data_IF_028745669640
#
_entry.id   IF_028745669640
#
_cell.length_a   1.000
_cell.length_b   1.000
_cell.length_c   1.000
_cell.angle_alpha   90.00
_cell.angle_beta   90.00
_cell.angle_gamma   90.00
#
_symmetry.space_group_name_H-M   'P 1'
#
loop_
_entity.id
_entity.type
_entity.pdbx_description
1 polymer ?
#
# COMPACT_ATOMS: atom_id res chain seq x y z
N UNK A 1 25.22 -10.43 -40.34
CA UNK A 1 24.49 -8.92 -40.49
C UNK A 1 23.30 -9.02 -40.33
N UNK A 2 22.71 -7.92 -38.93
CA UNK A 2 21.26 -8.08 -38.25
C UNK A 2 20.32 -8.01 -38.95
N UNK A 3 19.24 -8.69 -39.51
CA UNK A 3 18.35 -8.41 -40.62
C UNK A 3 17.80 -7.26 -39.94
N UNK A 4 17.15 -6.12 -39.92
CA UNK A 4 16.58 -4.65 -39.91
C UNK A 4 15.08 -4.91 -40.09
N UNK A 5 14.62 -5.63 -40.94
CA UNK A 5 13.56 -5.35 -40.95
C UNK A 5 12.73 -6.08 -42.57
N UNK A 6 11.54 -6.39 -42.86
CA UNK A 6 11.22 -7.08 -43.75
C UNK A 6 10.15 -6.22 -44.72
N UNK A 7 10.19 -6.19 -45.92
CA UNK A 7 9.48 -5.43 -47.06
C UNK A 7 9.31 -6.35 -47.87
N UNK A 8 7.84 -5.70 -48.56
CA UNK A 8 6.76 -6.53 -49.11
C UNK A 8 6.85 -5.57 -50.53
N UNK A 9 7.28 -6.10 -51.76
CA UNK A 9 7.47 -5.50 -53.03
C UNK A 9 6.23 -5.94 -53.58
N UNK A 10 4.77 -5.02 -54.20
CA UNK A 10 3.98 -5.90 -54.69
C UNK A 10 3.72 -4.91 -56.32
N UNK A 11 4.05 -5.79 -57.74
CA UNK A 11 4.63 -5.07 -59.17
C UNK A 11 3.84 -6.27 -59.56
N UNK A 12 3.00 -5.93 -61.08
CA UNK A 12 2.71 -6.82 -61.69
C UNK A 12 3.90 -7.51 -62.50
N UNK A 13 4.55 -6.39 -62.94
CA UNK A 13 5.95 -7.01 -63.77
C UNK A 13 7.22 -7.26 -62.72
N UNK A 14 7.54 -8.91 -62.60
CA UNK A 14 8.65 -9.37 -61.38
C UNK A 14 10.16 -8.37 -62.10
N UNK A 15 10.10 -8.27 -63.26
CA UNK A 15 11.64 -7.86 -63.63
C UNK A 15 11.64 -6.42 -63.72
N UNK A 16 10.66 -5.56 -63.39
CA UNK A 16 10.65 -4.34 -62.79
C UNK A 16 10.82 -4.10 -61.39
N UNK A 17 10.10 -5.12 -60.78
CA UNK A 17 10.45 -5.08 -59.13
C UNK A 17 11.62 -5.51 -58.85
N UNK A 18 12.64 -6.86 -59.81
CA UNK A 18 13.64 -6.99 -59.35
C UNK A 18 14.61 -5.89 -59.62
N UNK A 19 14.79 -5.07 -60.88
CA UNK A 19 15.25 -4.08 -61.20
C UNK A 19 15.14 -2.99 -59.29
N UNK A 20 14.23 -2.39 -59.71
CA UNK A 20 14.07 -1.82 -58.04
C UNK A 20 14.87 -2.21 -56.67
N UNK A 21 14.78 -3.27 -56.53
CA UNK A 21 15.11 -3.74 -55.37
C UNK A 21 16.53 -3.58 -55.79
N UNK A 22 17.17 -3.99 -56.90
CA UNK A 22 18.84 -4.34 -56.97
C UNK A 22 18.80 -2.73 -56.78
N UNK A 23 18.26 -1.84 -57.56
CA UNK A 23 18.56 -0.61 -57.66
C UNK A 23 18.53 -0.10 -55.91
N UNK A 24 18.16 -0.64 -55.05
CA UNK A 24 17.96 0.15 -53.57
C UNK A 24 19.69 -0.55 -53.01
N UNK A 25 20.45 -1.56 -53.48
CA UNK A 25 21.41 -1.91 -53.04
C UNK A 25 21.29 -1.79 -51.63
N UNK A 26 20.46 -2.26 -50.85
CA UNK A 26 20.09 -2.36 -48.88
C UNK A 26 20.32 -4.04 -48.80
N UNK A 27 21.47 -4.14 -47.81
CA UNK A 27 21.65 -5.46 -47.65
C UNK A 27 20.74 -5.54 -46.03
N UNK A 28 20.47 -4.79 -45.86
CA UNK A 28 20.31 -4.51 -44.14
C UNK A 28 18.68 -5.08 -44.06
N UNK A 29 17.69 -5.23 -45.25
CA UNK A 29 16.29 -5.58 -44.95
C UNK A 29 15.92 -6.85 -45.82
N UNK A 30 15.38 -7.70 -46.04
CA UNK A 30 14.45 -8.94 -46.49
C UNK A 30 13.49 -7.53 -47.58
N UNK A 31 13.52 -8.40 -48.58
CA UNK A 31 12.58 -7.99 -49.93
C UNK A 31 11.79 -9.29 -50.19
N UNK A 32 10.59 -9.47 -50.41
CA UNK A 32 9.78 -10.23 -51.19
C UNK A 32 9.21 -9.55 -52.12
N UNK A 33 8.47 -10.08 -53.28
CA UNK A 33 8.34 -9.70 -54.60
C UNK A 33 6.84 -10.55 -54.64
N UNK A 34 5.68 -9.89 -55.17
CA UNK A 34 4.66 -10.37 -55.09
C UNK A 34 3.66 -10.02 -56.43
N UNK A 35 2.95 -10.49 -57.34
CA UNK A 35 2.39 -10.04 -58.25
C UNK A 35 1.25 -9.04 -58.05
N UNK A 36 1.05 -9.60 -57.10
CA UNK A 36 -0.61 -9.69 -56.08
C UNK A 36 -0.36 -9.32 -54.39
N UNK A 37 -1.33 -8.98 -54.21
CA UNK A 37 -1.03 -8.64 -52.78
C UNK A 37 -2.18 -9.91 -52.25
N UNK A 38 -1.64 -10.59 -51.85
CA UNK A 38 -2.69 -11.75 -50.88
C UNK A 38 -3.24 -11.25 -49.96
N UNK A 39 -4.81 -11.48 -50.16
CA UNK A 39 -5.18 -10.70 -49.04
C UNK A 39 -5.14 -8.85 -48.25
N UNK A 40 -5.14 -8.21 -48.65
CA UNK A 40 -5.49 -6.92 -47.69
C UNK A 40 -5.12 -6.75 -46.63
N UNK A 41 -6.07 -7.23 -45.73
CA UNK A 41 -5.98 -7.86 -44.24
C UNK A 41 -4.70 -8.49 -44.24
N UNK A 42 -4.00 -9.30 -44.43
CA UNK A 42 -3.00 -9.97 -43.85
C UNK A 42 -1.40 -9.25 -43.86
N UNK A 43 -1.72 -8.35 -44.97
CA UNK A 43 -0.50 -8.06 -45.61
C UNK A 43 -0.49 -6.35 -45.28
N UNK A 44 -1.83 -5.57 -44.68
CA UNK A 44 -1.50 -4.13 -43.88
C UNK A 44 -1.95 -4.24 -42.41
N UNK A 45 -2.70 -5.42 -41.56
CA UNK A 45 -3.23 -5.52 -41.02
C UNK A 45 -2.12 -5.62 -39.55
N UNK A 46 -2.70 -5.51 -38.83
CA UNK A 46 -1.97 -5.76 -37.07
C UNK A 46 -0.77 -6.81 -36.91
N UNK A 47 -1.62 -8.11 -37.26
CA UNK A 47 -0.53 -9.09 -37.20
C UNK A 47 0.16 -9.68 -38.49
N UNK A 48 0.05 -8.53 -40.19
CA UNK A 48 1.12 -8.84 -40.75
C UNK A 48 2.93 -8.49 -40.48
N UNK A 49 2.95 -9.78 -40.96
CA UNK A 49 4.79 -10.06 -40.77
C UNK A 49 5.22 -9.20 -41.58
N UNK A 50 5.03 -7.84 -42.43
CA UNK A 50 5.78 -6.71 -43.34
C UNK A 50 5.79 -5.83 -41.98
N UNK A 51 7.28 -5.27 -42.50
CA UNK A 51 7.28 -3.84 -41.44
C UNK A 51 7.11 -2.54 -42.68
N UNK A 52 7.09 -2.39 -44.06
CA UNK A 52 6.98 -1.67 -45.21
C UNK A 52 6.37 -2.50 -46.31
N UNK A 53 5.43 -1.81 -46.94
CA UNK A 53 5.10 -2.37 -48.43
C UNK A 53 5.27 -1.41 -49.50
N UNK A 54 6.19 -1.71 -50.22
CA UNK A 54 6.19 -0.97 -51.66
C UNK A 54 5.26 -1.17 -52.63
N UNK A 55 4.34 -0.72 -52.95
CA UNK A 55 2.89 -0.96 -54.22
C UNK A 55 3.34 0.10 -55.23
N UNK A 56 3.58 -0.96 -56.41
CA UNK A 56 3.58 0.10 -57.68
C UNK A 56 2.00 0.38 -58.00
N UNK A 57 1.99 1.80 -58.34
CA UNK A 57 0.80 2.39 -58.89
C UNK A 57 -0.14 2.00 -60.04
N UNK A 58 0.65 1.32 -60.62
CA UNK A 58 0.20 1.20 -62.03
C UNK A 58 -0.88 -0.36 -62.07
N UNK A 59 -0.66 -0.74 -60.65
CA UNK A 59 -1.37 -2.14 -60.73
C UNK A 59 -2.81 -2.07 -61.01
N UNK A 60 -3.46 -1.24 -61.27
CA UNK A 60 -4.82 -0.52 -60.71
C UNK A 60 -5.54 -0.58 -62.24
N UNK A 61 -6.19 -1.77 -62.57
CA UNK A 61 -7.31 -2.68 -62.82
C UNK A 61 -8.52 -2.52 -61.69
N UNK A 62 -7.75 -2.71 -60.94
CA UNK A 62 -8.73 -2.83 -59.16
C UNK A 62 -9.18 -1.34 -59.11
N UNK A 63 -10.67 -1.39 -58.79
CA UNK A 63 -11.35 -0.17 -58.87
C UNK A 63 -10.83 0.27 -56.99
N UNK A 64 -10.00 1.43 -57.01
CA UNK A 64 -9.27 2.13 -55.90
C UNK A 64 -10.57 2.46 -55.30
N UNK A 65 -11.84 2.43 -54.97
CA UNK A 65 -12.57 2.51 -54.62
C UNK A 65 -12.92 1.01 -53.46
N UNK A 66 -12.83 0.32 -54.00
CA UNK A 66 -12.49 -0.98 -52.88
C UNK A 66 -11.17 -0.77 -52.09
N UNK A 67 -10.41 -0.19 -52.43
CA UNK A 67 -9.10 -0.40 -51.44
C UNK A 67 -9.51 1.21 -50.68
N UNK A 68 -10.09 1.80 -51.24
CA UNK A 68 -10.30 2.68 -50.38
C UNK A 68 -11.21 2.89 -49.17
N UNK A 69 -12.24 2.04 -49.31
CA UNK A 69 -13.40 1.11 -48.53
C UNK A 69 -12.22 -0.02 -47.62
N UNK A 70 -11.35 -0.64 -48.31
CA UNK A 70 -10.71 -1.45 -47.26
C UNK A 70 -9.82 -0.38 -46.31
N UNK A 71 -9.00 0.30 -46.77
CA UNK A 71 -8.24 1.17 -45.93
C UNK A 71 -8.95 2.08 -44.72
N UNK A 72 -10.13 2.26 -45.05
CA UNK A 72 -11.27 3.26 -44.06
C UNK A 72 -11.65 1.78 -43.00
N UNK A 73 -12.26 0.77 -43.39
CA UNK A 73 -12.44 -0.31 -42.30
C UNK A 73 -11.46 -1.25 -41.97
N UNK A 74 -10.05 -1.48 -42.03
CA UNK A 74 -9.28 -2.17 -41.88
C UNK A 74 -8.32 -1.46 -40.77
N UNK A 75 -7.80 -1.68 -40.09
CA UNK A 75 -7.11 -1.19 -39.09
C UNK A 75 -5.13 -1.17 -39.85
N UNK A 76 -5.06 -0.08 -40.52
CA UNK A 76 -3.90 -0.65 -41.28
C UNK A 76 -2.66 0.15 -40.25
N UNK A 77 -2.04 -0.89 -40.23
CA UNK A 77 -0.96 -0.73 -39.43
C UNK A 77 0.76 -0.87 -39.87
N UNK A 78 0.58 -1.37 -41.08
CA UNK A 78 1.99 -1.40 -41.82
C UNK A 78 1.87 -0.34 -43.08
N UNK A 79 2.81 0.86 -42.96
CA UNK A 79 3.57 1.87 -44.05
C UNK A 79 3.62 1.55 -45.00
N UNK A 80 2.80 2.01 -46.14
CA UNK A 80 2.82 1.79 -47.57
C UNK A 80 3.66 2.84 -48.33
N UNK A 81 4.84 2.48 -49.25
CA UNK A 81 5.17 3.38 -49.77
C UNK A 81 4.75 3.31 -51.66
N UNK A 82 4.23 3.92 -52.07
CA UNK A 82 4.00 4.09 -53.37
C UNK A 82 4.77 3.99 -54.63
N UNK A 83 4.83 3.48 -56.11
CA UNK A 83 5.86 3.82 -56.66
C UNK A 83 5.40 3.83 -58.10
N UNK A 84 5.81 4.56 -58.85
CA UNK A 84 5.42 4.88 -59.96
C UNK A 84 6.26 4.87 -61.53
N UNK A 85 5.96 4.79 -62.29
CA UNK A 85 7.03 4.80 -63.35
C UNK A 85 6.53 6.34 -63.96
N UNK A 86 6.04 6.79 -64.24
CA UNK A 86 5.93 8.39 -64.69
C UNK A 86 5.41 9.39 -63.36
N UNK A 87 5.81 10.10 -63.29
CA UNK A 87 5.18 11.95 -62.55
C UNK A 87 3.81 11.96 -63.08
N UNK A 88 2.28 11.54 -62.76
CA UNK A 88 1.62 11.81 -62.72
C UNK A 88 0.75 12.59 -60.71
N UNK A 89 0.13 13.52 -61.19
CA UNK A 89 -0.41 14.75 -60.28
C UNK A 89 -1.80 13.68 -59.62
N UNK A 90 -2.66 13.39 -60.71
CA UNK A 90 -3.61 12.70 -60.23
C UNK A 90 -3.36 11.18 -59.30
N UNK A 91 -2.15 10.34 -60.09
CA UNK A 91 -1.65 9.29 -59.10
C UNK A 91 -1.24 9.39 -57.80
N UNK A 92 -0.24 10.40 -57.84
CA UNK A 92 0.52 11.25 -56.66
C UNK A 92 -0.36 11.26 -55.62
N UNK A 93 -1.31 12.42 -56.18
CA UNK A 93 -3.08 12.77 -55.23
C UNK A 93 -3.39 11.87 -54.37
N UNK A 94 -3.81 10.58 -55.56
CA UNK A 94 -4.60 9.45 -55.32
C UNK A 94 -3.80 8.83 -53.97
N UNK A 95 -2.44 8.58 -54.25
CA UNK A 95 -2.12 7.34 -52.99
C UNK A 95 -1.85 8.18 -51.84
N UNK A 96 -1.14 9.32 -51.86
CA UNK A 96 -1.28 10.01 -50.65
C UNK A 96 -2.90 10.13 -50.13
N UNK A 97 -3.43 10.53 -50.93
CA UNK A 97 -4.67 10.93 -50.09
C UNK A 97 -5.24 9.43 -49.55
N UNK A 98 -5.25 8.21 -50.29
CA UNK A 98 -5.50 6.77 -49.60
C UNK A 98 -4.79 6.69 -48.56
N UNK A 99 -3.54 6.61 -47.79
CA UNK A 99 -2.60 6.92 -46.54
C UNK A 99 -1.05 6.34 -47.18
N UNK A 100 -1.07 6.43 -48.19
CA UNK A 100 0.77 6.18 -48.48
C UNK A 100 1.60 6.94 -48.03
N UNK A 101 2.38 6.74 -46.92
CA UNK A 101 3.76 7.71 -46.48
C UNK A 101 4.18 8.17 -47.46
N UNK A 102 4.54 8.03 -48.66
CA UNK A 102 5.45 8.09 -49.11
C UNK A 102 5.20 8.08 -51.23
N UNK A 103 5.12 8.98 -52.01
CA UNK A 103 5.40 8.57 -53.59
C UNK A 103 6.66 8.63 -54.33
N UNK A 104 7.24 7.97 -54.87
CA UNK A 104 8.23 8.15 -56.04
C UNK A 104 7.64 7.80 -57.13
N UNK A 105 8.89 8.30 -57.56
CA UNK A 105 9.00 7.82 -59.15
C UNK A 105 10.71 6.79 -59.83
N UNK A 106 10.25 5.81 -60.36
CA UNK A 106 10.84 4.62 -60.83
C UNK A 106 11.49 4.98 -62.21
N UNK A 107 12.45 4.71 -62.86
CA UNK A 107 14.06 4.85 -61.98
C UNK A 107 14.46 6.54 -61.81
N UNK A 108 13.46 7.42 -62.36
CA UNK A 108 14.21 9.08 -61.86
C UNK A 108 14.52 9.33 -60.76
N UNK A 109 13.83 8.66 -59.63
CA UNK A 109 14.86 9.15 -58.34
C UNK A 109 15.95 8.52 -57.54
N UNK A 110 16.46 9.12 -56.53
CA UNK A 110 17.62 8.61 -56.55
C UNK A 110 17.14 7.44 -55.49
N UNK A 111 18.30 6.28 -55.62
CA UNK A 111 17.54 5.48 -54.72
C UNK A 111 17.80 5.56 -52.98
N UNK A 112 18.64 6.28 -52.71
CA UNK A 112 18.86 6.59 -51.45
C UNK A 112 17.96 7.75 -50.50
N UNK A 113 17.21 8.08 -51.29
CA UNK A 113 15.94 8.77 -50.62
C UNK A 113 14.59 7.92 -50.31
N UNK A 114 14.31 6.55 -51.52
CA UNK A 114 13.77 5.31 -51.27
C UNK A 114 14.08 4.83 -49.84
N UNK A 115 15.23 4.40 -49.88
CA UNK A 115 15.97 3.19 -48.78
C UNK A 115 16.10 4.45 -47.64
N UNK A 116 16.01 5.34 -47.42
CA UNK A 116 15.65 6.41 -46.00
C UNK A 116 14.33 6.36 -45.64
N UNK A 117 13.56 6.21 -46.89
CA UNK A 117 11.78 6.07 -46.49
C UNK A 117 11.32 4.54 -46.41
N UNK A 118 12.15 3.78 -46.69
CA UNK A 118 12.08 2.67 -46.04
C UNK A 118 12.61 2.26 -44.63
N UNK A 119 13.22 2.93 -44.45
CA UNK A 119 14.21 2.55 -43.31
C UNK A 119 13.61 3.08 -42.08
N UNK A 120 12.46 4.66 -42.30
CA UNK A 120 12.14 5.23 -41.55
C UNK A 120 10.67 4.37 -40.92
N UNK A 121 10.40 3.51 -42.26
CA UNK A 121 8.97 3.16 -42.13
C UNK A 121 8.82 2.06 -41.53
N UNK A 122 9.86 1.08 -41.68
CA UNK A 122 10.20 -0.13 -41.21
C UNK A 122 10.64 0.72 -39.33
N UNK A 123 11.44 1.53 -39.42
CA UNK A 123 11.38 1.53 -37.97
C UNK A 123 9.97 2.20 -37.22
N UNK A 124 9.15 2.84 -37.98
CA UNK A 124 7.79 3.35 -37.16
C UNK A 124 7.07 2.14 -37.04
N UNK A 125 7.16 1.11 -37.42
CA UNK A 125 6.33 -0.23 -37.71
C UNK A 125 6.99 -0.68 -36.32
N UNK A 126 8.42 -1.05 -36.15
CA UNK A 126 8.81 -1.34 -35.17
C UNK A 126 8.44 -1.20 -33.54
N UNK A 127 8.98 0.24 -33.79
CA UNK A 127 7.96 1.22 -32.41
C UNK A 127 6.62 0.62 -32.14
N UNK A 128 5.88 0.52 -33.59
CA UNK A 128 4.54 0.25 -33.07
C UNK A 128 4.53 -1.11 -32.43
N UNK A 129 4.86 -2.15 -33.00
CA UNK A 129 4.88 -3.27 -32.41
C UNK A 129 5.22 -3.60 -30.53
N UNK A 130 6.40 -2.61 -30.58
CA UNK A 130 7.36 -2.60 -29.25
C UNK A 130 6.31 -1.84 -28.32
N UNK A 131 5.58 -0.69 -28.63
CA UNK A 131 4.33 0.13 -28.16
C UNK A 131 3.65 -1.03 -27.66
N UNK A 132 2.94 -1.33 -28.48
CA UNK A 132 1.37 -2.47 -28.33
C UNK A 132 2.08 -3.50 -27.11
N UNK A 133 3.10 -4.41 -27.30
CA UNK A 133 3.61 -5.47 -26.44
C UNK A 133 3.92 -4.83 -25.30
N UNK A 134 4.78 -3.35 -25.37
CA UNK A 134 4.80 -2.97 -23.81
C UNK A 134 3.57 -2.73 -23.00
N UNK A 135 2.71 -2.25 -23.74
CA UNK A 135 1.51 -1.64 -22.90
C UNK A 135 0.70 -2.71 -22.70
N UNK A 136 0.01 -4.02 -23.52
CA UNK A 136 -0.25 -5.24 -23.14
C UNK A 136 0.82 -6.32 -21.94
N UNK A 137 1.72 -5.53 -21.97
CA UNK A 137 2.78 -6.09 -20.47
C UNK A 137 2.09 -5.57 -19.56
N UNK A 138 2.52 -3.97 -20.15
CA UNK A 138 2.05 -3.24 -18.93
C UNK A 138 0.47 -3.16 -17.87
N UNK A 139 -0.27 -3.61 -19.01
CA UNK A 139 -2.03 -4.20 -18.91
C UNK A 139 -2.25 -5.63 -17.80
N UNK A 140 -1.26 -6.28 -18.05
CA UNK A 140 -1.05 -7.40 -17.35
C UNK A 140 -0.63 -7.35 -15.72
N UNK A 141 0.64 -6.91 -15.72
CA UNK A 141 1.49 -6.61 -15.01
C UNK A 141 0.69 -5.45 -13.93
N UNK A 142 -0.29 -4.74 -13.86
CA UNK A 142 -1.27 -3.74 -13.73
C UNK A 142 -2.33 -4.78 -13.19
N UNK A 143 -2.85 -5.30 -13.88
CA UNK A 143 -4.00 -6.48 -13.30
C UNK A 143 -3.55 -7.12 -12.53
N UNK A 144 -1.92 -8.04 -12.18
CA UNK A 144 -2.00 -9.01 -11.52
C UNK A 144 -1.55 -7.91 -10.15
N UNK A 145 -1.11 -7.18 -10.13
CA UNK A 145 -0.80 -6.09 -9.15
C UNK A 145 -1.66 -5.89 -8.30
N UNK A 146 -3.39 -4.96 -9.20
CA UNK A 146 -4.48 -4.63 -8.72
C UNK A 146 -5.15 -5.81 -7.82
N UNK A 147 -4.96 -7.45 -8.47
CA UNK A 147 -5.63 -8.30 -7.95
C UNK A 147 -5.02 -8.54 -6.32
N UNK A 148 -3.71 -8.27 -6.40
CA UNK A 148 -2.55 -8.92 -5.28
C UNK A 148 -3.18 -8.02 -4.38
N UNK A 149 -2.94 -6.74 -4.67
CA UNK A 149 -3.15 -5.33 -3.40
C UNK A 149 -4.62 -5.89 -2.81
N UNK A 150 -5.73 -6.19 -3.90
CA UNK A 150 -7.11 -6.54 -3.32
C UNK A 150 -6.64 -7.74 -2.48
N UNK A 151 -6.08 -8.67 -2.54
CA UNK A 151 -6.30 -10.02 -1.63
C UNK A 151 -5.43 -9.71 -0.42
N UNK A 152 -4.85 -8.87 -0.26
CA UNK A 152 -3.96 -8.25 0.95
C UNK A 152 -4.45 -7.50 1.88
N UNK A 153 -5.76 -6.65 0.66
CA UNK A 153 -6.68 -5.88 1.72
C UNK A 153 -7.70 -6.29 2.30
N UNK A 154 -8.07 -7.39 1.20
CA UNK A 154 -9.22 -8.26 2.42
C UNK A 154 -8.24 -8.81 3.62
N UNK A 155 -7.60 -9.69 3.48
CA UNK A 155 -6.67 -10.28 4.56
C UNK A 155 -6.77 -9.61 5.83
N UNK A 156 -5.96 -8.20 5.31
CA UNK A 156 -5.95 -7.44 6.63
C UNK A 156 -7.17 -6.82 6.97
N UNK A 157 -8.21 -6.62 6.51
CA UNK A 157 -9.43 -6.15 6.72
C UNK A 157 -10.35 -7.36 8.20
N UNK A 158 -9.55 -8.35 7.11
CA UNK A 158 -10.24 -9.62 8.18
C UNK A 158 -9.48 -9.71 9.57
N UNK A 159 -8.11 -9.82 9.32
CA UNK A 159 -7.31 -9.42 10.64
C UNK A 159 -8.07 -7.92 11.54
N UNK A 160 -8.24 -7.19 11.08
CA UNK A 160 -8.82 -5.74 11.76
C UNK A 160 -10.03 -6.11 12.55
N UNK A 161 -11.15 -6.98 11.86
CA UNK A 161 -12.05 -7.49 11.98
C UNK A 161 -11.94 -8.64 13.87
N UNK A 162 -10.78 -9.11 13.64
CA UNK A 162 -10.13 -10.34 14.76
C UNK A 162 -9.59 -9.52 15.81
N UNK A 163 -9.09 -8.07 15.53
CA UNK A 163 -7.99 -7.56 16.98
C UNK A 163 -9.48 -6.77 17.34
N UNK A 164 -10.25 -6.35 16.51
CA UNK A 164 -11.68 -5.42 17.00
C UNK A 164 -12.61 -6.24 17.80
N UNK A 165 -12.84 -7.72 17.77
CA UNK A 165 -13.27 -8.40 18.75
C UNK A 165 -12.70 -8.84 19.85
N UNK A 166 -11.21 -8.73 20.02
CA UNK A 166 -10.64 -8.82 21.01
C UNK A 166 -10.61 -7.69 22.25
N UNK A 167 -10.66 -6.46 21.43
CA UNK A 167 -11.27 -5.48 22.70
C UNK A 167 -12.01 -5.47 23.53
N UNK A 168 -12.14 -4.83 24.59
CA UNK A 168 -13.44 -4.82 25.09
C UNK A 168 -14.54 -4.06 24.94
N UNK A 169 -15.58 -4.94 24.90
CA UNK A 169 -16.77 -4.53 23.88
C UNK A 169 -17.51 -3.51 24.33
N UNK A 170 -17.43 -2.56 26.12
CA UNK A 170 -17.73 -1.87 26.05
C UNK A 170 -17.17 -0.82 27.29
N UNK A 171 -17.41 -0.02 27.77
CA UNK A 171 -17.17 0.86 29.08
C UNK A 171 -17.38 -0.35 30.93
N UNK A 172 -15.87 -0.63 31.28
CA UNK A 172 -16.28 -1.08 32.36
C UNK A 172 -16.53 -0.34 33.59
N UNK A 173 -17.74 -0.54 34.26
CA UNK A 173 -18.25 -0.08 35.61
C UNK A 173 -18.34 -0.82 36.60
N UNK A 174 -16.88 -0.94 37.61
CA UNK A 174 -16.90 -1.45 38.90
C UNK A 174 -16.50 -0.71 40.53
N UNK A 175 -17.33 -0.83 41.21
CA UNK A 175 -17.73 0.23 41.88
C UNK A 175 -18.06 1.74 41.79
N UNK A 176 -17.07 2.31 42.25
CA UNK A 176 -17.26 3.53 41.69
C UNK A 176 -16.25 4.17 40.26
N UNK A 177 -15.41 2.90 39.85
CA UNK A 177 -14.98 3.36 38.86
C UNK A 177 -14.97 2.92 37.72
N UNK A 178 -14.92 4.06 36.56
CA UNK A 178 -15.19 4.05 35.28
C UNK A 178 -13.90 3.45 34.31
N UNK A 179 -14.59 2.46 33.52
CA UNK A 179 -12.69 2.01 32.55
C UNK A 179 -13.01 2.14 31.03
N UNK A 180 -12.69 2.83 30.21
CA UNK A 180 -12.82 3.31 28.69
C UNK A 180 -11.36 3.39 28.23
N UNK A 181 -12.11 2.93 26.48
CA UNK A 181 -10.60 3.06 25.93
C UNK A 181 -10.74 3.70 24.86
N UNK A 182 -9.92 3.83 23.69
CA UNK A 182 -9.84 4.47 22.50
C UNK A 182 -8.80 4.08 21.93
N UNK A 183 -8.91 3.12 20.49
CA UNK A 183 -7.88 2.94 19.49
C UNK A 183 -8.40 3.29 17.82
N UNK A 184 -7.06 4.32 17.79
CA UNK A 184 -7.03 4.90 16.47
C UNK A 184 -5.80 4.06 15.62
N UNK A 185 -6.27 2.91 15.01
CA UNK A 185 -5.03 2.47 14.00
C UNK A 185 -4.96 3.31 12.64
N UNK A 186 -3.34 3.37 12.62
CA UNK A 186 -3.08 4.23 11.79
C UNK A 186 -3.04 3.26 10.04
N UNK A 187 -2.98 1.97 10.48
CA UNK A 187 -3.07 0.96 9.02
C UNK A 187 -4.85 0.15 9.41
N UNK A 188 -4.72 -1.15 8.88
CA UNK A 188 -5.51 -2.14 9.29
C UNK A 188 -5.89 -2.58 10.62
N UNK A 189 -3.96 -2.98 10.83
CA UNK A 189 -4.02 -3.90 11.99
C UNK A 189 -3.15 -3.18 13.17
N UNK A 190 -3.24 -3.42 14.31
CA UNK A 190 -2.48 -1.99 15.58
C UNK A 190 -1.44 -2.96 16.26
N UNK A 191 -0.42 -2.59 16.13
CA UNK A 191 0.66 -2.98 17.04
C UNK A 191 -0.05 -2.42 18.80
N UNK A 192 -0.73 -1.59 18.91
CA UNK A 192 -1.18 -0.71 19.76
C UNK A 192 -2.06 -1.91 20.57
N UNK A 193 -2.63 -2.15 21.62
CA UNK A 193 -3.96 -3.22 22.31
C UNK A 193 -3.99 -2.51 23.86
N UNK A 194 -5.13 -2.67 24.27
CA UNK A 194 -5.22 -2.48 25.64
C UNK A 194 -6.43 -3.12 25.85
N UNK A 195 -6.85 -3.55 27.09
CA UNK A 195 -7.83 -4.56 28.01
C UNK A 195 -7.90 -4.57 29.46
N UNK A 196 -9.37 -4.52 29.94
CA UNK A 196 -8.86 -4.77 31.26
C UNK A 196 -10.36 -5.74 31.42
N UNK A 197 -10.69 -5.91 32.81
CA UNK A 197 -11.27 -6.84 33.27
C UNK A 197 -11.44 -6.94 34.94
N UNK A 198 -12.37 -7.49 35.35
CA UNK A 198 -12.81 -7.75 37.02
C UNK A 198 -11.70 -9.09 37.17
N UNK A 199 -10.74 -8.99 38.09
CA UNK A 199 -10.47 -10.43 38.49
C UNK A 199 -11.16 -11.32 39.55
N UNK A 200 -11.66 -10.33 40.64
CA UNK A 200 -12.79 -10.89 42.15
C UNK A 200 -13.76 -9.92 41.89
N UNK A 201 -14.02 -9.75 42.85
CA UNK A 201 -15.46 -8.88 43.57
C UNK A 201 -14.66 -7.59 44.41
N UNK A 202 -13.11 -7.34 43.96
CA UNK A 202 -12.94 -5.98 44.68
C UNK A 202 -11.49 -5.59 43.94
N UNK A 203 -11.61 -6.14 42.76
CA UNK A 203 -10.05 -6.00 42.03
C UNK A 203 -10.04 -5.91 40.34
N UNK A 204 -9.68 -4.78 39.89
CA UNK A 204 -9.70 -4.67 38.48
C UNK A 204 -8.02 -4.72 37.55
N UNK A 205 -7.88 -5.77 36.87
CA UNK A 205 -6.85 -5.88 36.25
C UNK A 205 -6.68 -4.82 34.62
N UNK A 206 -5.98 -3.74 34.83
CA UNK A 206 -5.88 -3.18 33.39
C UNK A 206 -4.36 -2.84 32.50
N UNK A 207 -4.26 -3.01 31.18
CA UNK A 207 -2.89 -2.82 30.84
C UNK A 207 -3.49 -1.86 29.29
N UNK A 208 -1.82 -1.12 29.10
CA UNK A 208 -1.96 -0.75 27.75
C UNK A 208 -0.61 -1.33 27.31
N UNK A 209 -0.62 -1.58 26.20
CA UNK A 209 0.79 -2.14 25.36
C UNK A 209 0.75 -1.63 23.88
N UNK A 210 2.00 -1.24 23.46
CA UNK A 210 2.55 -1.02 22.09
C UNK A 210 3.40 -1.88 21.79
N UNK A 211 3.60 -2.60 20.62
CA UNK A 211 4.60 -3.90 20.26
C UNK A 211 5.18 -3.01 19.20
N UNK A 212 6.49 -3.45 18.85
CA UNK A 212 7.41 -2.14 18.55
C UNK A 212 7.11 -2.64 16.30
N UNK A 213 6.85 -1.86 15.92
CA UNK A 213 6.66 -1.53 14.41
C UNK A 213 5.17 -1.89 14.08
N UNK A 214 4.67 -1.47 13.21
CA UNK A 214 3.19 -1.78 12.61
C UNK A 214 2.97 -3.51 11.75
N UNK A 215 1.74 -3.25 11.86
CA UNK A 215 1.14 -4.57 10.82
C UNK A 215 1.06 -5.70 11.04
N UNK A 216 1.05 -7.23 10.38
CA UNK A 216 0.25 -8.12 11.12
C UNK A 216 1.49 -9.05 11.65
N UNK A 217 2.70 -8.80 11.80
CA UNK A 217 3.62 -9.43 12.85
C UNK A 217 2.83 -8.58 14.33
N UNK A 218 3.18 -7.53 14.48
CA UNK A 218 3.14 -7.05 15.70
C UNK A 218 1.72 -7.13 16.25
N UNK A 219 0.19 -7.09 15.19
CA UNK A 219 -0.95 -7.67 15.73
C UNK A 219 -0.94 -9.10 16.05
N UNK A 220 -0.06 -9.89 15.59
CA UNK A 220 -0.05 -11.25 16.48
C UNK A 220 0.76 -11.66 17.52
N UNK A 221 1.42 -10.27 17.93
CA UNK A 221 2.20 -10.22 19.48
C UNK A 221 0.80 -10.13 20.08
N UNK A 222 0.48 -8.93 20.01
CA UNK A 222 -0.89 -7.95 20.36
C UNK A 222 -1.92 -9.36 20.84
N UNK A 223 -2.55 -10.36 19.97
CA UNK A 223 -2.75 -11.53 20.24
C UNK A 223 -2.59 -12.85 21.44
N UNK A 224 -1.17 -12.49 21.25
CA UNK A 224 -0.99 -13.36 22.43
C UNK A 224 0.06 -12.66 23.89
N UNK A 225 0.15 -12.07 23.94
CA UNK A 225 -0.29 -11.39 24.90
C UNK A 225 -1.41 -10.97 25.52
N UNK A 226 -2.82 -11.17 25.13
CA UNK A 226 -4.17 -10.81 25.19
C UNK A 226 -4.41 -12.65 26.26
N UNK A 227 -4.10 -13.55 25.22
CA UNK A 227 -3.95 -14.82 25.54
C UNK A 227 -3.53 -14.86 26.67
N UNK A 228 -2.36 -14.87 27.01
CA UNK A 228 -1.38 -14.51 28.57
C UNK A 228 -2.07 -14.21 29.56
N UNK A 229 -2.92 -12.91 29.28
CA UNK A 229 -3.44 -12.06 30.48
C UNK A 229 -4.92 -12.92 31.05
N UNK A 230 -5.72 -13.76 29.53
CA UNK A 230 -6.82 -14.38 29.46
C UNK A 230 -6.50 -15.59 30.35
N UNK A 231 -5.59 -16.25 30.08
CA UNK A 231 -5.03 -17.44 30.92
C UNK A 231 -4.67 -16.69 32.33
N UNK A 232 -4.02 -16.59 32.24
CA UNK A 232 -3.61 -15.96 34.06
C UNK A 232 -4.59 -15.26 34.85
N UNK A 233 -5.76 -14.73 33.82
CA UNK A 233 -7.11 -14.61 34.69
C UNK A 233 -7.71 -15.92 35.26
N UNK A 234 -7.93 -16.93 34.08
CA UNK A 234 -8.30 -18.23 34.64
C UNK A 234 -7.75 -18.95 35.38
N UNK A 235 -6.19 -18.95 35.40
CA UNK A 235 -5.87 -19.50 36.70
C UNK A 235 -5.90 -19.15 37.81
N UNK A 236 -6.22 -17.82 38.14
CA UNK A 236 -6.70 -17.00 39.48
C UNK A 236 -8.10 -17.93 39.44
N UNK A 237 -9.11 -17.78 38.89
CA UNK A 237 -10.38 -18.12 39.40
C UNK A 237 -10.66 -19.97 39.62
N UNK A 238 -9.76 -20.55 38.88
CA UNK A 238 -9.26 -21.81 38.59
C UNK A 238 -8.84 -22.49 39.53
N UNK A 239 -7.24 -22.02 40.27
CA UNK A 239 -6.26 -22.23 40.51
C UNK A 239 -5.50 -21.02 41.92
N UNK A 240 -6.08 -20.44 42.29
CA UNK A 240 -5.67 -19.52 43.20
C UNK A 240 -4.81 -18.82 42.68
N UNK A 241 -4.05 -19.03 41.55
CA UNK A 241 -2.87 -18.24 41.27
C UNK A 241 -2.86 -16.97 41.04
N UNK A 242 -2.36 -16.35 42.03
CA UNK A 242 -2.36 -14.75 42.12
C UNK A 242 -1.46 -13.88 41.44
N UNK A 243 -0.66 -14.39 39.97
CA UNK A 243 0.33 -13.85 39.26
C UNK A 243 -0.63 -12.53 38.54
N UNK A 244 -2.00 -12.90 38.30
CA UNK A 244 -2.51 -11.72 36.88
C UNK A 244 -3.00 -10.34 38.05
N UNK A 245 -2.69 -10.64 39.16
CA UNK A 245 -2.45 -9.15 40.02
C UNK A 245 -2.15 -8.98 40.90
N UNK A 246 -0.63 -9.52 39.81
CA UNK A 246 1.06 -9.10 40.18
C UNK A 246 1.13 -8.53 38.99
N UNK A 247 1.22 -7.06 38.80
CA UNK A 247 2.28 -6.18 38.04
C UNK A 247 3.25 -6.77 36.96
N UNK A 248 4.17 -7.00 38.17
CA UNK A 248 5.57 -7.04 38.01
C UNK A 248 5.83 -8.64 37.32
N UNK A 249 5.08 -9.94 37.94
CA UNK A 249 4.87 -10.80 37.52
C UNK A 249 4.42 -11.37 35.72
N UNK A 250 3.14 -10.40 35.95
CA UNK A 250 2.73 -10.20 34.60
C UNK A 250 3.38 -9.80 33.22
N UNK A 251 4.61 -8.72 33.93
CA UNK A 251 5.04 -8.48 32.76
C UNK A 251 6.43 -9.19 32.64
N UNK A 252 7.11 -9.93 33.64
CA UNK A 252 8.05 -10.86 33.51
C UNK A 252 7.40 -12.28 32.52
N UNK A 253 6.05 -12.05 32.40
CA UNK A 253 5.50 -13.32 31.77
C UNK A 253 5.49 -13.22 30.42
N UNK A 254 5.23 -11.87 30.47
CA UNK A 254 5.02 -11.30 29.08
C UNK A 254 6.14 -10.89 28.33
N UNK A 255 7.56 -10.36 29.14
CA UNK A 255 8.63 -10.52 28.28
C UNK A 255 9.53 -12.19 27.89
N UNK A 256 9.24 -12.93 28.55
CA UNK A 256 9.71 -14.32 28.49
C UNK A 256 8.70 -15.02 27.12
N UNK A 257 7.02 -14.58 26.97
CA UNK A 257 6.72 -15.05 26.01
C UNK A 257 6.65 -14.56 24.36
N UNK A 258 7.36 -13.48 24.87
CA UNK A 258 7.49 -12.07 23.24
C UNK A 258 9.13 -12.87 23.07
N UNK A 259 9.84 -13.19 24.16
CA UNK A 259 11.15 -13.72 23.74
C UNK A 259 11.42 -15.23 23.03
N UNK A 260 10.41 -15.76 23.22
CA UNK A 260 9.92 -17.35 22.93
C UNK A 260 9.32 -17.48 21.35
N UNK A 261 8.66 -16.09 20.78
CA UNK A 261 8.28 -15.87 19.83
C UNK A 261 9.48 -16.20 18.61
N UNK A 262 10.75 -15.87 19.06
CA UNK A 262 11.80 -15.22 17.65
C UNK A 262 11.70 -14.69 16.97
N UNK A 263 10.27 -13.56 16.80
CA UNK A 263 9.87 -12.92 16.07
C UNK A 263 10.89 -11.37 16.28
N UNK A 264 11.62 -11.18 16.99
CA UNK A 264 12.35 -9.88 17.06
C UNK A 264 11.61 -9.00 17.14
N UNK A 265 10.34 -9.10 18.19
CA UNK A 265 9.15 -8.13 18.29
C UNK A 265 9.59 -7.70 19.94
N UNK A 266 9.60 -6.46 20.57
CA UNK A 266 9.19 -5.95 21.82
C UNK A 266 7.83 -4.88 22.31
N UNK A 267 7.81 -5.24 22.94
CA UNK A 267 6.56 -3.86 23.33
C UNK A 267 6.45 -3.17 24.92
N UNK A 268 5.94 -2.12 24.60
CA UNK A 268 6.18 -1.15 25.70
C UNK A 268 5.29 -1.48 26.59
N UNK A 269 4.47 -1.50 27.57
CA UNK A 269 3.45 -1.59 28.59
C UNK A 269 3.27 -1.13 29.71
N UNK A 270 2.24 -0.92 30.49
CA UNK A 270 1.83 -0.18 31.46
C UNK A 270 0.62 -1.27 31.83
N UNK A 271 1.25 -2.28 33.10
CA UNK A 271 -0.02 -3.05 33.61
C UNK A 271 -0.25 -2.71 35.35
N UNK A 272 -1.72 -2.32 35.07
CA UNK A 272 -2.36 -1.83 36.58
C UNK A 272 -3.12 -2.99 37.17
N UNK A 273 -3.28 -3.52 38.33
CA UNK A 273 -4.28 -4.16 39.45
C UNK A 273 -4.48 -2.83 40.39
N UNK A 274 -5.88 -2.74 40.21
CA UNK A 274 -6.85 -1.54 41.18
C UNK A 274 -7.83 -2.45 41.76
N UNK A 275 -7.67 -2.49 43.44
CA UNK A 275 -8.27 -2.45 44.49
C UNK A 275 -9.44 -1.35 44.85
N UNK A 276 -10.74 -1.70 44.35
CA UNK A 276 -11.37 -0.50 44.48
C UNK A 276 -11.96 -0.47 45.67
N UNK A 277 -11.89 -1.70 46.48
CA UNK A 277 -12.46 -1.24 47.77
C UNK A 277 -11.26 -0.97 48.60
N UNK A 278 -10.10 -0.92 48.57
CA UNK A 278 -8.89 -0.52 49.64
C UNK A 278 -8.36 0.93 48.64
N UNK A 279 -9.33 1.24 47.12
CA UNK A 279 -8.55 2.73 46.94
C UNK A 279 -7.84 2.73 46.12
N UNK A 280 -6.75 1.33 46.18
CA UNK A 280 -5.61 1.39 45.38
C UNK A 280 -5.44 0.92 44.52
N UNK A 281 -3.92 1.73 43.69
CA UNK A 281 -3.28 1.24 42.51
C UNK A 281 -2.15 0.31 42.31
N UNK A 282 -2.23 -0.74 42.55
CA UNK A 282 -0.61 -1.12 42.38
C UNK A 282 -0.35 -1.32 40.50
N UNK A 283 1.09 -0.54 40.44
CA UNK A 283 1.03 -0.54 38.73
C UNK A 283 2.69 -0.96 38.28
N UNK A 284 2.48 -0.95 37.23
CA UNK A 284 4.32 -1.35 36.50
C UNK A 284 4.62 -0.90 35.17
N UNK A 285 6.11 -0.24 34.55
CA UNK A 285 5.90 0.52 33.59
C UNK A 285 7.17 -0.22 33.38
N UNK A 286 6.74 -0.63 31.85
CA UNK A 286 7.75 -1.30 31.00
C UNK A 286 8.06 -0.61 29.64
N UNK A 287 9.47 0.39 29.57
CA UNK A 287 9.45 0.95 28.98
C UNK A 287 8.46 2.03 27.72
N UNK A 288 7.44 2.11 28.55
CA UNK A 288 6.16 2.50 27.97
C UNK A 288 6.07 4.68 28.52
N UNK A 289 6.35 5.29 27.17
CA UNK A 289 5.84 6.44 26.80
C UNK A 289 4.96 7.09 26.24
N UNK A 290 4.01 7.83 26.07
CA UNK A 290 4.13 8.74 27.13
C UNK A 290 3.98 8.05 28.43
N UNK A 291 4.53 8.64 30.11
CA UNK A 291 4.09 7.83 31.46
C UNK A 291 2.70 7.88 31.45
N UNK A 292 2.04 7.33 32.36
CA UNK A 292 0.81 7.02 32.91
C UNK A 292 0.59 8.74 34.00
N UNK A 293 -0.73 9.11 33.09
CA UNK A 293 -0.74 10.39 33.60
C UNK A 293 -2.23 10.85 34.29
N UNK A 294 -1.91 11.04 35.70
CA UNK A 294 -3.02 11.12 36.90
C UNK A 294 -3.80 13.16 36.81
N UNK A 295 -4.63 12.63 36.87
CA UNK A 295 -5.68 14.24 36.65
C UNK A 295 -6.33 14.02 38.19
N UNK A 296 -6.50 15.21 38.89
CA UNK A 296 -7.59 15.32 39.77
C UNK A 296 -7.90 17.10 39.40
N UNK A 297 -8.78 17.60 40.33
CA UNK A 297 -9.39 18.62 40.34
C UNK A 297 -8.10 20.12 40.47
N UNK A 298 -7.21 19.84 41.44
CA UNK A 298 -6.19 20.24 41.57
C UNK A 298 -5.11 20.92 40.33
N UNK A 299 -4.53 18.96 40.40
CA UNK A 299 -3.15 18.65 39.38
C UNK A 299 -3.18 17.46 38.44
N UNK A 300 -2.28 17.96 37.50
CA UNK A 300 -2.21 17.19 36.41
C UNK A 300 -0.49 16.57 36.66
N UNK A 301 -0.67 15.15 36.95
CA UNK A 301 1.01 15.18 37.24
C UNK A 301 1.45 13.83 36.52
N UNK A 302 2.87 13.20 35.35
CA UNK A 302 3.23 12.02 35.20
C UNK A 302 3.31 11.72 36.61
N UNK A 303 2.72 9.75 36.25
CA UNK A 303 3.26 8.83 37.38
C UNK A 303 4.55 8.09 36.91
N UNK A 304 5.12 8.14 38.36
CA UNK A 304 6.53 7.98 38.42
C UNK A 304 6.73 6.45 37.35
N UNK A 305 7.47 5.78 37.63
CA UNK A 305 7.45 4.63 36.89
C UNK A 305 8.64 4.40 35.98
N UNK A 306 10.05 3.36 36.16
CA UNK A 306 11.13 2.58 34.58
C UNK A 306 10.70 1.25 34.66
N UNK A 307 11.12 1.11 33.49
CA UNK A 307 11.11 -0.45 33.00
C UNK A 307 11.82 -0.51 31.75
N UNK A 308 12.40 -2.03 31.52
CA UNK A 308 12.59 -2.08 30.13
C UNK A 308 11.63 -2.68 29.36
N UNK A 309 11.46 -1.86 28.04
CA UNK A 309 10.41 -2.71 26.76
C UNK A 309 10.52 -4.41 27.33
N UNK A 310 9.30 -5.10 27.38
CA UNK A 310 8.97 -6.40 27.26
C UNK A 310 9.35 -7.11 26.18
N UNK A 311 10.07 -7.92 26.40
CA UNK A 311 10.45 -8.95 25.02
C UNK A 311 12.17 -8.30 23.86
N UNK A 312 12.02 -7.47 24.87
CA UNK A 312 13.57 -7.18 24.65
C UNK A 312 15.34 -7.95 24.88
N UNK A 313 15.05 -8.44 26.40
CA UNK A 313 16.17 -8.89 27.15
C UNK A 313 15.95 -10.14 27.91
N UNK A 314 16.35 -10.65 28.34
CA UNK A 314 15.85 -11.77 29.08
C UNK A 314 15.89 -11.39 30.63
N UNK A 315 17.40 -10.44 30.85
CA UNK A 315 17.04 -9.85 31.84
C UNK A 315 16.39 -8.90 32.39
N UNK A 316 15.34 -8.71 31.49
CA UNK A 316 14.58 -7.55 31.85
C UNK A 316 14.14 -7.62 33.37
N UNK A 317 14.14 -6.35 34.05
CA UNK A 317 13.24 -6.23 35.34
C UNK A 317 12.47 -5.01 35.37
N UNK A 318 10.79 -4.93 35.94
CA UNK A 318 10.46 -4.25 36.68
C UNK A 318 10.25 -3.70 38.12
N UNK A 319 9.73 -2.16 38.08
CA UNK A 319 9.62 -1.98 39.32
C UNK A 319 8.07 -1.92 39.77
N UNK A 320 8.05 -1.62 40.88
CA UNK A 320 6.28 -1.99 41.61
C UNK A 320 6.05 -0.58 41.99
N UNK A 321 4.96 -0.02 41.82
CA UNK A 321 4.67 1.45 42.21
C UNK A 321 3.41 1.35 42.86
N UNK A 322 2.94 2.13 44.08
CA UNK A 322 1.83 2.11 45.05
C UNK A 322 1.38 3.57 44.99
N UNK A 323 0.07 3.60 44.48
CA UNK A 323 -0.68 4.96 44.95
C UNK A 323 -2.22 4.97 45.51
N UNK A 324 -2.43 5.81 46.62
CA UNK A 324 -3.55 5.51 47.09
C UNK A 324 -4.17 6.88 45.86
N UNK A 325 -5.31 6.46 45.42
CA UNK A 325 -6.42 6.91 44.43
C UNK A 325 -7.28 8.05 45.11
N UNK A 326 -7.36 9.18 44.81
CA UNK A 326 -8.15 10.10 45.03
C UNK A 326 -9.83 9.97 44.99
N UNK A 327 -10.50 10.53 46.04
CA UNK A 327 -12.11 10.75 45.18
C UNK A 327 -12.53 10.63 44.09
N UNK A 328 -11.99 12.01 43.48
CA UNK A 328 -12.18 12.53 42.24
C UNK A 328 -11.09 12.44 41.23
N UNK A 329 -10.75 11.94 40.23
CA UNK A 329 -9.47 11.50 39.77
C UNK A 329 -10.00 11.12 38.16
N UNK A 330 -9.08 11.27 37.08
CA UNK A 330 -8.94 10.64 36.07
C UNK A 330 -7.45 9.75 35.74
N UNK A 331 -6.89 9.22 35.09
CA UNK A 331 -5.89 8.43 34.95
C UNK A 331 -5.95 7.87 33.56
N UNK A 332 -4.90 8.35 32.80
CA UNK A 332 -5.03 8.49 31.39
C UNK A 332 -3.68 7.77 31.31
N UNK A 333 -3.54 6.55 30.38
CA UNK A 333 -2.50 5.75 29.71
C UNK A 333 -2.50 5.77 28.51
N UNK A 334 -2.00 6.09 27.51
CA UNK A 334 -1.44 6.49 26.17
C UNK A 334 -0.30 5.61 25.50
N UNK A 335 -0.40 5.53 24.26
CA UNK A 335 0.66 4.90 23.43
C UNK A 335 1.28 6.10 22.96
N UNK A 336 2.53 6.14 22.21
CA UNK A 336 3.47 7.70 22.12
C UNK A 336 2.93 7.95 20.52
N UNK A 337 2.13 6.88 19.77
CA UNK A 337 1.35 7.74 18.78
C UNK A 337 0.79 8.94 18.92
N UNK A 338 0.01 9.53 20.48
CA UNK A 338 -0.70 10.22 20.59
C UNK A 338 0.78 11.58 20.47
N UNK A 339 1.96 11.41 20.87
CA UNK A 339 3.33 12.12 20.91
C UNK A 339 3.62 12.43 19.15
N UNK A 340 3.20 11.99 17.95
CA UNK A 340 3.79 11.76 16.96
C UNK A 340 2.60 13.03 16.39
N UNK A 341 1.48 13.02 17.29
CA UNK A 341 0.45 14.72 16.91
C UNK A 341 0.62 15.79 17.04
N UNK A 342 2.15 15.97 17.82
CA UNK A 342 2.17 17.09 18.64
C UNK A 342 3.52 17.81 17.80
N UNK A 343 3.35 18.65 17.54
CA UNK A 343 4.77 19.65 16.08
C UNK A 343 5.81 20.39 16.86
N UNK A 344 6.09 19.04 17.55
CA UNK A 344 7.10 20.03 18.65
C UNK A 344 8.44 18.83 17.85
N UNK A 345 9.54 19.65 18.36
CA UNK A 345 10.61 18.74 17.68
C UNK A 345 11.51 17.87 18.86
N UNK A 346 11.70 18.15 19.74
CA UNK A 346 12.00 17.62 21.04
C UNK A 346 11.25 17.23 21.67
N UNK A 347 10.93 15.31 22.47
CA UNK A 347 10.32 15.02 23.27
C UNK A 347 9.77 15.24 24.43
N UNK A 348 10.67 15.91 25.08
CA UNK A 348 10.68 16.73 26.32
C UNK A 348 9.52 17.96 26.14
N UNK A 349 9.57 18.58 24.77
CA UNK A 349 8.41 19.97 24.52
C UNK A 349 7.16 18.89 24.37
N UNK A 350 6.85 17.82 23.20
CA UNK A 350 5.94 17.25 23.43
C UNK A 350 5.23 16.77 24.47
N UNK A 351 5.85 15.98 25.25
CA UNK A 351 5.64 15.22 26.86
C UNK A 351 4.81 17.10 27.62
N UNK A 352 5.48 17.74 27.48
CA UNK A 352 4.99 19.01 28.19
C UNK A 352 3.61 19.60 27.38
N UNK A 353 3.38 19.64 26.26
CA UNK A 353 2.32 19.63 25.03
C UNK A 353 1.36 19.19 25.43
N UNK A 354 1.71 17.81 25.67
CA UNK A 354 0.83 17.02 26.26
C UNK A 354 -0.24 17.20 27.25
N UNK A 355 0.74 17.32 28.33
CA UNK A 355 0.25 17.48 29.89
C UNK A 355 -0.62 18.80 29.18
N UNK A 356 0.15 19.92 29.00
CA UNK A 356 -0.90 21.22 28.65
C UNK A 356 -2.16 21.20 28.14
N UNK A 357 -2.34 20.08 27.18
CA UNK A 357 -3.48 19.73 26.52
C UNK A 357 -4.60 19.09 27.09
N UNK A 358 -4.17 17.95 27.77
CA UNK A 358 -4.61 17.44 28.98
C UNK A 358 -5.31 17.95 30.34
N UNK A 359 -4.12 19.58 30.41
CA UNK A 359 -4.94 20.22 31.79
C UNK A 359 -6.18 20.83 31.21
N UNK A 360 -6.74 21.27 32.23
CA UNK A 360 -8.27 21.41 31.96
C UNK A 360 -9.23 21.12 33.32
N UNK A 361 -10.71 21.37 33.43
CA UNK A 361 -11.72 20.60 34.20
C UNK A 361 -11.50 18.97 33.81
N UNK A 362 -11.46 18.43 34.93
CA UNK A 362 -11.86 16.89 34.81
C UNK A 362 -13.46 16.72 34.37
N UNK A 363 -13.46 16.13 32.58
CA UNK A 363 -14.50 16.18 31.58
C UNK A 363 -14.26 14.64 31.72
N UNK A 364 -15.23 14.18 30.70
CA UNK A 364 -15.60 12.42 30.35
C UNK A 364 -14.83 12.46 29.90
N UNK A 365 -14.39 11.04 29.13
CA UNK A 365 -12.91 10.78 28.48
C UNK A 365 -13.03 10.60 26.92
N UNK A 366 -14.58 10.89 26.33
CA UNK A 366 -15.35 11.49 25.36
C UNK A 366 -14.43 12.79 24.80
N UNK A 367 -14.67 14.17 25.75
CA UNK A 367 -14.53 14.90 25.63
C UNK A 367 -13.11 15.19 25.89
N UNK A 368 -11.92 14.37 26.71
CA UNK A 368 -10.67 14.57 26.50
C UNK A 368 -10.10 14.29 24.91
N UNK A 369 -10.89 13.39 24.81
CA UNK A 369 -10.56 13.01 23.15
C UNK A 369 -10.75 13.81 21.87
N UNK A 370 -11.87 14.70 22.40
CA UNK A 370 -12.09 16.03 21.22
C UNK A 370 -11.21 17.12 21.74
N UNK A 371 -10.22 16.76 23.08
CA UNK A 371 -9.52 17.93 23.35
C UNK A 371 -7.84 17.73 22.72
N UNK A 372 -7.79 16.69 22.41
CA UNK A 372 -6.65 16.32 21.68
C UNK A 372 -6.54 16.21 20.23
N UNK A 373 -7.81 16.59 19.85
CA UNK A 373 -7.97 16.82 18.52
C UNK A 373 -8.04 15.25 17.88
N UNK A 374 -8.56 14.11 18.52
CA UNK A 374 -8.23 12.82 17.79
C UNK A 374 -9.91 12.26 17.70
N UNK A 375 -10.49 13.22 17.44
CA UNK A 375 -12.00 13.16 17.57
C UNK A 375 -12.26 13.08 16.04
N UNK A 376 -11.67 13.50 15.27
CA UNK A 376 -12.04 13.75 13.51
C UNK A 376 -11.02 13.72 12.38
N UNK A 377 -9.98 12.57 13.27
CA UNK A 377 -8.45 12.27 12.61
C UNK A 377 -8.87 11.27 12.02
N UNK A 378 -8.46 10.61 10.68
CA UNK A 378 -8.59 9.42 9.62
C UNK A 378 -7.22 9.06 9.74
N UNK A 379 -7.61 7.84 9.42
CA UNK A 379 -6.47 6.56 9.54
C UNK A 379 -5.36 7.27 8.54
N UNK A 380 -5.34 7.55 7.56
CA UNK A 380 -4.52 8.01 6.44
C UNK A 380 -3.85 9.57 7.06
N UNK A 381 -4.08 9.97 7.90
CA UNK A 381 -3.69 11.03 8.56
C UNK A 381 -2.25 10.90 9.96
N UNK A 382 -2.76 9.50 10.46
CA UNK A 382 -1.36 8.98 11.10
C UNK A 382 -0.46 8.45 11.30
N UNK A 383 0.60 9.10 11.52
CA UNK A 383 2.42 8.44 11.41
C UNK A 383 2.40 7.13 12.50
N UNK A 384 1.19 7.08 13.30
CA UNK A 384 1.73 5.55 13.96
C UNK A 384 0.19 5.44 14.86
N UNK A 385 0.15 4.30 15.25
CA UNK A 385 -1.22 3.79 16.14
C UNK A 385 -1.39 4.69 17.45
N UNK A 386 -2.35 4.69 17.69
CA UNK A 386 -2.89 5.77 19.13
C UNK A 386 -3.79 4.89 19.44
N UNK A 387 -3.67 4.68 20.67
CA UNK A 387 -4.29 3.94 21.68
C UNK A 387 -4.44 4.64 22.85
N UNK A 388 -5.49 4.82 23.75
CA UNK A 388 -5.84 5.58 24.72
C UNK A 388 -6.59 4.92 25.76
N UNK A 389 -6.08 4.67 27.62
CA UNK A 389 -7.14 4.17 27.94
C UNK A 389 -7.53 4.75 29.64
N UNK A 390 -8.64 4.90 29.47
CA UNK A 390 -8.93 6.01 30.53
C UNK A 390 -9.65 5.06 31.90
N UNK A 391 -9.45 5.46 33.06
CA UNK A 391 -10.19 5.03 34.35
C UNK A 391 -10.36 6.40 34.99
N UNK A 392 -11.13 6.43 35.65
CA UNK A 392 -12.00 7.55 36.53
C UNK A 392 -12.66 7.26 37.20
N UNK A 393 -12.93 8.13 38.30
CA UNK A 393 -13.97 8.01 39.94
C UNK A 393 -13.88 9.22 40.06
N UNK A 394 -15.52 9.68 40.50
CA UNK A 394 -15.92 10.95 40.83
C UNK A 394 -16.18 11.75 39.47
N UNK A 395 -16.19 11.46 38.59
CA UNK A 395 -16.38 12.27 37.20
C UNK A 395 -17.74 12.02 37.09
N UNK A 396 -18.40 13.56 36.63
CA UNK A 396 -19.79 13.46 36.30
C UNK A 396 -20.43 13.46 35.01
#
# INVERSE_FOLDING_TARGET
>A
MTQLGTVLVVDDDADRAAVLVAALDDPHHRYEITPEAPDIEAVLGPDSPWDCVICHVELLDVSWASVRRAMRTFDVQVPVLAVSDHRDMDSMTTALGLGAVNFFVSPAEKPGLVRRAIERSVHHRQLQRELVESNENLERANTELSHSLRILEQDQAAGRQVQKAMFPAHSLKAGDYWFSHRILPSLYLSGDFTDYFEVDKSKVVFYLADVSGHGSSSAFATVLLKNLFARKRSDYLRRDDKTVIDPIEMLALANHELLELHVNKYATMVVGCLDFDAHTLQYSVAGHLPKPVLMTPDHIDYLPGEGMPVGLTPEASYGLEQLLLPETFMLVLMSDGVLETIDEVDLIEREKTLLTRLGGSLEKPGDLIRRLDLGEVTSDDLADDIAGLFVSRGVG
#
